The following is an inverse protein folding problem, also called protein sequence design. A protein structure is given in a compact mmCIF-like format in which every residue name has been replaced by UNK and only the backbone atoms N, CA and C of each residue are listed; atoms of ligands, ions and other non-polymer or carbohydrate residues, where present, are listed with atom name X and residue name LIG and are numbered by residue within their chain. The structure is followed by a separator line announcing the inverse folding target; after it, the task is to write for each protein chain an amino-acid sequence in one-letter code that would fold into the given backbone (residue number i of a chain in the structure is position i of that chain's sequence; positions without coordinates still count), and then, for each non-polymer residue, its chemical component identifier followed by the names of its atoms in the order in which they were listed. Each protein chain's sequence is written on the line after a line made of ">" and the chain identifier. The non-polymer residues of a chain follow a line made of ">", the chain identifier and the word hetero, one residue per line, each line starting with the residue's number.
data_IF_804681068371
#
_entry.id   IF_804681068371
#
_cell.length_a   1.000
_cell.length_b   1.000
_cell.length_c   1.000
_cell.angle_alpha   90.00
_cell.angle_beta   90.00
_cell.angle_gamma   90.00
#
_symmetry.space_group_name_H-M   'P 1'
#
loop_
_entity.id
_entity.type
_entity.pdbx_description
1 polymer ?
#
# COMPACT_ATOMS: atom_id res chain seq x y z
N UNK A 1 22.59 -22.66 0.34
CA UNK A 1 21.51 -22.14 0.65
C UNK A 1 20.70 -22.14 -0.92
N UNK A 2 19.43 -23.34 -0.91
CA UNK A 2 19.09 -23.03 -2.11
C UNK A 2 17.79 -22.41 -2.42
N UNK A 3 17.08 -21.28 -3.31
CA UNK A 3 16.18 -20.74 -3.11
C UNK A 3 15.16 -21.66 -3.74
N UNK A 4 14.23 -21.02 -2.96
CA UNK A 4 12.53 -21.44 -3.06
C UNK A 4 12.15 -21.69 -4.46
N UNK A 5 11.28 -22.98 -4.63
CA UNK A 5 10.95 -22.45 -5.97
C UNK A 5 9.79 -21.93 -6.30
N UNK A 6 9.72 -21.41 -7.84
CA UNK A 6 8.29 -20.77 -7.83
C UNK A 6 7.27 -20.86 -6.87
N UNK A 7 6.80 -22.22 -6.98
CA UNK A 7 5.75 -23.19 -6.74
C UNK A 7 5.51 -22.91 -5.01
N UNK A 8 6.67 -22.40 -4.87
CA UNK A 8 6.78 -22.37 -3.05
C UNK A 8 6.28 -21.04 -2.65
N UNK A 9 6.77 -20.42 -3.48
CA UNK A 9 6.18 -18.62 -3.14
C UNK A 9 4.76 -18.40 -3.29
N UNK A 10 4.83 -19.34 -4.75
CA UNK A 10 3.19 -18.79 -4.68
C UNK A 10 2.06 -19.63 -3.10
N UNK A 11 2.52 -20.60 -2.82
CA UNK A 11 2.06 -21.45 -2.04
C UNK A 11 1.92 -20.85 -0.95
N UNK A 12 3.46 -19.88 -0.40
CA UNK A 12 3.08 -19.16 0.73
C UNK A 12 2.01 -17.66 0.50
N UNK A 13 2.20 -17.24 -0.90
CA UNK A 13 1.84 -16.01 -0.81
C UNK A 13 -0.21 -16.77 -1.04
N UNK A 14 -0.56 -17.91 -1.33
CA UNK A 14 -1.92 -18.61 -1.07
C UNK A 14 -2.22 -18.47 0.07
N UNK A 15 -1.02 -19.04 0.91
CA UNK A 15 -1.37 -19.75 2.46
C UNK A 15 -1.77 -18.07 3.34
N UNK A 16 -0.77 -16.73 2.75
CA UNK A 16 -1.30 -15.49 3.71
C UNK A 16 -2.59 -14.66 3.12
N UNK A 17 -3.08 -15.18 1.75
CA UNK A 17 -4.32 -14.42 1.60
C UNK A 17 -5.26 -15.34 2.60
N UNK A 18 -5.06 -16.52 2.00
CA UNK A 18 -6.36 -17.33 3.40
C UNK A 18 -6.13 -16.85 4.57
N UNK A 19 -5.32 -17.08 5.41
CA UNK A 19 -5.04 -16.52 6.60
C UNK A 19 -5.50 -14.81 6.62
N UNK A 20 -5.37 -14.08 5.90
CA UNK A 20 -5.71 -12.85 5.88
C UNK A 20 -7.54 -12.84 5.71
N UNK A 21 -7.99 -13.34 4.55
CA UNK A 21 -9.16 -13.68 4.74
C UNK A 21 -9.97 -14.04 6.28
N UNK A 22 -9.55 -15.08 7.09
CA UNK A 22 -9.67 -15.49 8.94
C UNK A 22 -9.30 -14.71 9.23
N UNK A 23 -9.23 -13.64 9.05
CA UNK A 23 -8.47 -12.46 9.81
C UNK A 23 -7.59 -12.87 10.94
N UNK A 24 -6.34 -13.85 10.66
CA UNK A 24 -5.34 -14.43 10.99
C UNK A 24 -4.13 -13.76 10.65
N UNK A 25 -4.21 -11.84 11.16
CA UNK A 25 -3.58 -11.38 10.12
C UNK A 25 -1.72 -11.54 10.55
N UNK A 26 -1.44 -11.69 11.90
CA UNK A 26 0.19 -12.21 12.54
C UNK A 26 0.60 -13.41 11.31
N UNK A 27 -0.11 -14.25 10.72
CA UNK A 27 -0.05 -15.86 10.15
C UNK A 27 0.68 -15.24 9.24
N UNK A 28 -1.18 -14.28 8.62
CA UNK A 28 -0.67 -14.02 6.77
C UNK A 28 0.22 -13.36 6.74
N UNK A 29 1.03 -12.45 7.58
CA UNK A 29 2.15 -11.50 7.50
C UNK A 29 3.10 -12.51 7.16
N UNK A 30 3.51 -13.73 7.63
CA UNK A 30 4.46 -14.47 7.87
C UNK A 30 4.72 -15.26 6.61
N UNK A 31 3.69 -15.45 5.95
CA UNK A 31 3.60 -15.95 5.05
C UNK A 31 3.94 -15.18 3.65
N UNK A 32 3.54 -13.86 3.89
CA UNK A 32 3.90 -12.61 3.06
C UNK A 32 5.38 -12.47 2.69
N UNK A 33 5.64 -12.57 4.08
CA UNK A 33 7.21 -11.81 4.34
C UNK A 33 8.14 -13.06 3.43
N UNK A 34 7.88 -14.60 3.51
CA UNK A 34 7.99 -15.51 2.73
C UNK A 34 7.87 -14.95 1.33
N UNK A 35 6.65 -14.89 0.71
CA UNK A 35 6.50 -14.87 -0.77
C UNK A 35 7.29 -13.51 -1.28
N UNK A 36 7.46 -12.64 -0.44
CA UNK A 36 8.07 -11.42 -0.38
C UNK A 36 9.66 -11.38 -1.21
N UNK A 37 9.99 -12.47 -0.90
CA UNK A 37 11.10 -12.52 -2.03
C UNK A 37 11.59 -13.44 -3.17
N UNK A 38 9.64 -13.78 -3.63
CA UNK A 38 10.13 -13.86 -5.02
C UNK A 38 9.74 -12.59 -6.04
N UNK A 39 10.50 -12.24 -7.09
CA UNK A 39 10.36 -10.51 -7.85
C UNK A 39 8.73 -10.87 -7.98
N UNK A 40 7.99 -12.28 -8.50
CA UNK A 40 6.88 -12.26 -9.12
C UNK A 40 5.99 -11.75 -7.76
N UNK A 41 6.04 -12.15 -6.82
CA UNK A 41 5.64 -11.81 -5.54
C UNK A 41 5.83 -10.73 -4.28
N UNK A 42 6.46 -10.15 -5.01
CA UNK A 42 7.41 -8.56 -4.22
C UNK A 42 6.33 -7.56 -3.72
N UNK A 43 5.64 -7.20 -5.06
CA UNK A 43 4.68 -6.20 -4.52
C UNK A 43 2.61 -6.61 -4.30
N UNK A 44 2.52 -7.88 -4.64
CA UNK A 44 1.27 -8.48 -3.91
C UNK A 44 1.58 -9.08 -2.64
N UNK A 45 2.86 -9.26 -1.78
CA UNK A 45 2.56 -9.65 -0.93
C UNK A 45 3.13 -7.81 -0.05
N UNK A 46 3.92 -7.25 -0.54
CA UNK A 46 3.86 -6.06 0.39
C UNK A 46 2.25 -5.45 0.44
N UNK A 47 1.56 -5.04 -0.83
CA UNK A 47 0.36 -4.65 -0.20
C UNK A 47 -0.04 -5.83 0.46
N UNK A 48 -0.07 -6.76 0.38
CA UNK A 48 -0.88 -7.64 1.42
C UNK A 48 -0.61 -7.13 2.77
N UNK A 49 0.57 -7.32 2.86
CA UNK A 49 1.32 -6.90 3.87
C UNK A 49 0.80 -5.55 4.93
N UNK A 50 0.46 -4.66 4.24
CA UNK A 50 -0.28 -3.45 4.33
C UNK A 50 -1.78 -3.30 5.00
N UNK A 51 -2.11 -4.18 3.87
CA UNK A 51 -3.13 -4.17 4.41
C UNK A 51 -4.11 -4.91 5.57
N UNK A 52 -2.60 -6.01 5.91
CA UNK A 52 -3.10 -6.80 7.14
C UNK A 52 -2.78 -5.64 8.42
N UNK A 53 -1.45 -4.64 8.25
CA UNK A 53 -1.36 -4.00 8.97
C UNK A 53 -2.13 -2.88 9.56
N UNK A 54 -2.78 -2.67 8.26
CA UNK A 54 -3.95 -1.42 8.47
C UNK A 54 -4.95 -2.18 8.96
N UNK A 55 -5.28 -3.29 8.63
CA UNK A 55 -6.89 -4.11 10.11
C UNK A 55 -6.12 -4.38 11.29
N UNK A 56 -4.76 -4.06 11.46
CA UNK A 56 -4.57 -4.49 12.92
C UNK A 56 -4.73 -2.93 13.79
N UNK A 57 -4.71 -1.78 13.05
CA UNK A 57 -4.53 -0.66 13.18
C UNK A 57 -3.03 -0.05 13.58
N UNK A 58 -2.02 -0.49 12.75
CA UNK A 58 -0.87 -0.12 12.55
C UNK A 58 -0.55 0.66 11.22
N UNK A 59 -1.33 1.35 11.04
CA UNK A 59 -1.32 2.58 9.78
C UNK A 59 0.24 2.77 9.29
N UNK A 60 0.99 3.44 10.54
CA UNK A 60 2.13 4.07 10.61
C UNK A 60 3.27 2.63 9.81
N UNK A 61 3.05 1.71 10.60
CA UNK A 61 3.81 0.59 9.67
C UNK A 61 3.64 0.42 8.64
N UNK A 62 2.61 0.55 8.29
CA UNK A 62 1.98 -0.18 6.67
C UNK A 62 2.40 0.87 5.40
N UNK A 63 1.84 2.50 6.42
CA UNK A 63 2.51 3.53 5.57
C UNK A 63 4.31 3.05 5.04
N UNK A 64 5.45 3.42 6.42
CA UNK A 64 6.62 2.53 6.10
C UNK A 64 6.85 1.97 5.11
N UNK A 65 6.34 0.74 5.22
CA UNK A 65 6.23 0.07 4.63
C UNK A 65 5.65 -0.24 2.88
N UNK A 66 5.34 0.50 2.74
CA UNK A 66 4.77 1.02 1.30
C UNK A 66 5.77 1.87 0.77
N UNK A 67 6.37 2.79 0.98
CA UNK A 67 6.92 3.82 1.02
C UNK A 67 7.97 3.66 0.33
N UNK A 68 8.29 2.23 1.13
CA UNK A 68 10.03 1.30 0.96
C UNK A 68 9.74 0.83 -0.03
N UNK A 69 8.51 0.45 -0.41
CA UNK A 69 8.74 -0.26 -1.93
C UNK A 69 8.45 0.40 -2.97
N UNK A 70 8.00 1.64 -3.03
CA UNK A 70 7.61 2.75 -3.88
C UNK A 70 9.31 3.35 -4.19
N UNK A 71 10.42 3.15 -3.47
CA UNK A 71 11.63 3.03 -3.94
C UNK A 71 12.07 2.23 -4.72
N UNK A 72 11.51 0.89 -4.60
CA UNK A 72 11.74 -0.03 -5.62
C UNK A 72 11.84 -0.16 -6.48
N UNK A 73 12.71 -0.26 -7.99
CA UNK A 73 12.18 -0.82 -9.31
C UNK A 73 11.12 -1.34 -9.62
N UNK A 74 10.91 -1.96 -8.66
CA UNK A 74 9.95 -3.16 -9.30
C UNK A 74 8.51 -2.50 -9.43
N UNK A 75 8.64 -1.34 -8.09
CA UNK A 75 7.61 -0.87 -8.27
C UNK A 75 6.64 -0.03 -9.28
N UNK A 76 6.02 -0.56 -10.86
CA UNK A 76 5.73 -0.37 -11.64
C UNK A 76 4.25 -0.42 -12.14
N UNK A 77 3.88 -0.31 -13.32
CA UNK A 77 2.94 -1.21 -14.10
C UNK A 77 1.62 -0.90 -13.23
N UNK A 78 0.81 -1.92 -13.40
CA UNK A 78 -0.73 -1.75 -12.74
C UNK A 78 -0.47 -2.10 -11.17
N UNK A 79 0.21 -3.13 -10.59
CA UNK A 79 0.65 -3.49 -9.82
C UNK A 79 1.49 -1.96 -8.70
N UNK A 80 2.00 -1.67 -9.37
CA UNK A 80 2.98 -0.08 -8.66
C UNK A 80 1.64 0.95 -8.44
N UNK A 81 1.03 0.88 -9.44
CA UNK A 81 -0.09 2.24 -9.27
C UNK A 81 -1.32 1.51 -8.00
N UNK A 82 -1.52 0.44 -7.86
CA UNK A 82 -2.38 -0.20 -6.68
C UNK A 82 -1.15 0.36 -5.36
N UNK A 83 -0.18 0.03 -5.22
CA UNK A 83 0.33 0.11 -4.03
C UNK A 83 0.31 1.71 -3.46
N UNK A 84 0.61 2.73 -4.93
CA UNK A 84 0.30 4.11 -4.96
C UNK A 84 -1.06 4.51 -4.46
N UNK A 85 -2.20 3.89 -4.82
CA UNK A 85 -3.45 3.61 -4.51
C UNK A 85 -3.45 3.52 -2.93
N UNK A 86 -3.24 2.53 -2.98
CA UNK A 86 -3.12 2.16 -1.06
C UNK A 86 -2.45 3.15 -0.20
N UNK A 87 -1.27 3.97 -0.58
CA UNK A 87 -0.42 4.29 -0.08
C UNK A 87 -1.31 5.93 0.40
N UNK A 88 -2.03 6.32 -0.91
CA UNK A 88 -3.00 7.38 -1.09
C UNK A 88 -4.24 7.07 -0.14
N UNK A 89 -4.99 6.36 0.35
CA UNK A 89 -5.93 5.87 1.08
C UNK A 89 -5.15 6.13 2.77
N UNK A 90 -4.24 5.11 2.98
CA UNK A 90 -3.55 5.15 4.11
C UNK A 90 -3.16 6.62 4.57
N UNK A 91 -2.62 7.37 3.90
CA UNK A 91 -2.42 9.12 4.06
C UNK A 91 -3.55 9.64 4.43
N UNK A 92 -5.23 9.58 3.59
CA UNK A 92 -5.85 9.60 4.13
C UNK A 92 -6.87 9.57 5.37
N UNK A 93 -6.49 8.34 5.85
CA UNK A 93 -6.96 8.09 6.98
C UNK A 93 -6.33 8.56 7.99
N UNK A 94 -4.96 9.26 7.84
CA UNK A 94 -4.34 9.87 9.13
C UNK A 94 -4.55 11.07 8.60
N UNK A 95 -4.74 11.79 7.86
CA UNK A 95 -5.31 12.69 7.69
C UNK A 95 -4.12 13.55 7.17
N UNK A 96 -3.33 13.42 6.59
CA UNK A 96 -1.59 13.62 5.62
C UNK A 96 -2.31 14.08 4.69
N UNK A 97 -3.18 14.97 4.31
CA UNK A 97 -3.60 15.61 2.74
C UNK A 97 -2.79 15.59 2.12
N UNK A 98 -1.58 16.31 2.22
CA UNK A 98 -0.70 16.58 1.13
C UNK A 98 -0.69 15.30 0.56
N UNK A 99 -0.19 14.87 1.39
CA UNK A 99 0.63 13.03 0.99
C UNK A 99 0.05 12.46 0.37
N UNK A 100 -1.87 12.27 0.46
CA UNK A 100 -2.34 11.70 0.01
C UNK A 100 -2.40 12.51 -1.70
N UNK A 101 -2.86 13.60 -1.56
CA UNK A 101 -3.17 14.03 -2.49
C UNK A 101 -1.75 14.05 -3.63
N UNK A 102 -0.07 14.23 -3.23
CA UNK A 102 0.72 13.76 -3.96
C UNK A 102 0.34 12.45 -4.41
N UNK A 103 0.34 11.18 -3.42
CA UNK A 103 -0.04 10.17 -4.35
C UNK A 103 -0.98 9.88 -5.14
N UNK A 104 -2.20 10.31 -5.11
CA UNK A 104 -3.55 10.72 -6.06
C UNK A 104 -2.49 10.58 -7.11
N UNK A 105 -1.88 12.01 -7.22
CA UNK A 105 -1.99 12.74 -8.33
C UNK A 105 -0.97 11.97 -9.64
N UNK A 106 -0.24 10.95 -9.01
CA UNK A 106 0.57 10.10 -9.50
C UNK A 106 -0.20 9.21 -10.22
N UNK A 107 -1.63 9.41 -9.84
CA UNK A 107 -2.66 8.21 -10.50
C UNK A 107 -3.46 8.24 -11.46
N UNK A 108 -3.63 9.54 -11.66
CA UNK A 108 -5.05 10.57 -11.81
C UNK A 108 -5.86 10.25 -12.43
N UNK A 109 -5.87 8.58 -13.10
CA UNK A 109 -7.13 7.99 -13.46
C UNK A 109 -7.14 6.67 -12.71
N UNK A 110 -6.76 6.39 -11.94
CA UNK A 110 -6.55 4.91 -11.25
C UNK A 110 -8.14 4.99 -10.56
N UNK A 111 -8.83 4.00 -10.56
CA UNK A 111 -10.45 3.83 -9.35
C UNK A 111 -11.02 5.38 -9.40
N UNK A 112 -10.98 5.62 -8.48
CA UNK A 112 -11.84 6.86 -7.79
C UNK A 112 -11.08 7.98 -7.72
N UNK A 113 -9.26 8.03 -8.06
CA UNK A 113 -8.87 9.17 -7.70
C UNK A 113 -9.44 10.28 -8.38
N UNK A 114 -10.20 10.83 -9.18
CA UNK A 114 -10.59 11.81 -9.87
C UNK A 114 -11.46 12.33 -8.40
N UNK A 115 -12.26 11.89 -8.06
CA UNK A 115 -12.98 11.99 -6.85
C UNK A 115 -12.49 12.51 -5.96
N UNK A 116 -11.34 11.40 -5.55
CA UNK A 116 -10.60 12.06 -4.15
C UNK A 116 -10.25 12.75 -4.42
N UNK A 117 -9.33 13.49 -5.26
CA UNK A 117 -8.45 14.71 -5.68
C UNK A 117 -9.55 16.05 -5.06
N UNK A 118 -11.11 15.53 -5.60
CA UNK A 118 -11.73 16.94 -5.78
C UNK A 118 -12.38 16.69 -4.09
N UNK A 119 -12.70 15.81 -3.63
CA UNK A 119 -12.74 15.78 -2.06
C UNK A 119 -11.33 16.39 -1.38
N UNK A 120 -10.14 16.48 -1.57
CA UNK A 120 -8.78 16.77 -0.63
C UNK A 120 -9.05 18.13 -1.39
N UNK A 121 -9.39 18.55 -2.18
CA UNK A 121 -9.18 20.26 -2.27
C UNK A 121 -10.12 21.14 -1.46
N UNK A 122 -11.08 20.22 -1.11
CA UNK A 122 -11.88 20.90 -0.02
C UNK A 122 -11.19 20.82 1.85
N UNK A 123 -10.65 19.62 1.63
CA UNK A 123 -9.69 19.65 2.60
C UNK A 123 -8.50 20.86 3.28
N UNK A 124 -7.57 20.62 1.97
CA UNK A 124 -6.43 21.68 1.68
C UNK A 124 -7.35 23.35 1.96
N UNK A 125 -8.60 23.30 1.37
CA UNK A 125 -9.15 24.86 1.75
C UNK A 125 -9.57 25.15 3.04
N UNK A 126 -9.82 24.17 3.55
CA UNK A 126 -9.45 24.51 4.90
C UNK A 126 -8.77 24.45 6.21
N UNK A 127 -7.51 24.27 5.46
CA UNK A 127 -6.63 23.97 6.47
C UNK A 127 -5.76 24.76 6.41
N UNK A 128 -5.44 24.40 6.58
CA UNK A 128 -4.16 24.47 6.68
C UNK A 128 -3.63 25.37 6.68
N UNK A 129 -3.61 25.73 6.61
CA UNK A 129 -3.34 25.57 5.87
C UNK A 129 -2.60 25.61 5.83
N UNK A 130 -2.36 25.84 5.82
CA UNK A 130 -1.40 26.07 4.90
C UNK A 130 -0.74 25.22 4.77
N UNK A 131 -0.75 24.88 4.75
CA UNK A 131 -0.34 24.88 4.43
C UNK A 131 -0.37 24.93 3.60
N UNK A 132 -0.21 25.40 3.88
CA UNK A 132 0.02 25.49 3.30
C UNK A 132 0.71 25.06 2.48
N UNK A 133 0.73 25.28 2.60
CA UNK A 133 1.04 25.23 1.64
C UNK A 133 1.91 25.36 1.57
N UNK A 134 1.91 26.05 1.44
CA UNK A 134 2.12 25.81 1.62
C UNK A 134 2.22 26.00 0.78
N UNK A 135 2.21 25.62 0.93
CA UNK A 135 2.28 25.33 0.71
C UNK A 135 2.78 25.69 0.63
#
# INVERSE_FOLDING_TARGET
>A
KEPMAAFDYETHYALGVAYKNMGLYEEAKEEFHVSMNSDSYYLDSALMTAVCLKEEHHSTQAILGLETVLADPRCQGAKGQAIRYELGLLYEAEELWEKAAHAFESIPSFHDVPQRLVALKGKHGGGDVGFRYAS
#
